data_IF_550337666462
#
_entry.id   IF_550337666462
#
_cell.length_a   1.000
_cell.length_b   1.000
_cell.length_c   1.000
_cell.angle_alpha   90.00
_cell.angle_beta   90.00
_cell.angle_gamma   90.00
#
_symmetry.space_group_name_H-M   'P 1'
#
loop_
_entity.id
_entity.type
_entity.pdbx_description
1 polymer ?
#
# COMPACT_ATOMS: atom_id res chain seq x y z
N UNK A 1 -8.66 -17.03 7.81
CA UNK A 1 -10.01 -16.19 7.79
C UNK A 1 -9.72 -15.31 6.72
N UNK A 2 -10.34 -15.98 5.60
CA UNK A 2 -10.24 -15.40 4.35
C UNK A 2 -11.24 -14.16 4.30
N UNK A 3 -10.98 -12.95 4.49
CA UNK A 3 -11.64 -11.58 4.12
C UNK A 3 -12.13 -11.16 2.89
N UNK A 4 -12.98 -10.46 2.88
CA UNK A 4 -13.58 -10.36 1.54
C UNK A 4 -12.54 -9.71 1.02
N UNK A 5 -11.91 -9.52 -0.55
CA UNK A 5 -11.13 -9.45 -1.49
C UNK A 5 -11.29 -7.81 -1.46
N UNK A 6 -12.34 -7.24 -1.60
CA UNK A 6 -12.97 -5.99 -1.34
C UNK A 6 -12.10 -5.14 0.47
N UNK A 7 -12.65 -6.08 1.28
CA UNK A 7 -11.87 -5.69 2.62
C UNK A 7 -10.30 -5.46 2.22
N UNK A 8 -9.83 -6.59 1.81
CA UNK A 8 -8.45 -6.31 1.95
C UNK A 8 -7.67 -5.57 0.91
N UNK A 9 -8.43 -5.29 -0.13
CA UNK A 9 -8.33 -3.55 -0.91
C UNK A 9 -8.09 -2.76 -0.13
N UNK A 10 -9.10 -2.46 0.48
CA UNK A 10 -9.41 -1.17 1.61
C UNK A 10 -8.35 -1.32 2.46
N UNK A 11 -8.35 -2.35 3.45
CA UNK A 11 -7.00 -2.29 4.39
C UNK A 11 -5.50 -1.83 3.56
N UNK A 12 -5.46 -2.68 2.54
CA UNK A 12 -4.17 -2.39 1.40
C UNK A 12 -4.12 -0.51 1.19
N UNK A 13 -5.47 -0.34 0.69
CA UNK A 13 -5.22 1.20 0.29
C UNK A 13 -4.75 2.35 1.42
N UNK A 14 -4.84 2.05 3.13
CA UNK A 14 -4.84 2.60 3.61
C UNK A 14 -2.86 2.23 4.60
N UNK A 15 -2.93 0.47 4.49
CA UNK A 15 -1.89 0.55 4.81
C UNK A 15 -1.21 -0.31 3.45
N UNK A 16 -0.49 0.10 2.66
CA UNK A 16 0.22 -0.76 1.40
C UNK A 16 0.75 -1.89 1.77
N UNK A 17 0.74 -3.35 1.58
CA UNK A 17 1.04 -4.63 2.18
C UNK A 17 0.10 -5.39 2.87
N UNK A 18 -0.60 -4.65 3.43
CA UNK A 18 -1.87 -5.36 4.84
C UNK A 18 -3.13 -6.33 4.23
N UNK A 19 -3.29 -6.13 3.18
CA UNK A 19 -4.31 -7.09 2.48
C UNK A 19 -3.82 -8.34 2.13
N UNK A 20 -2.41 -8.24 1.08
CA UNK A 20 -1.73 -9.27 0.54
C UNK A 20 -1.36 -10.22 1.55
N UNK A 21 -0.41 -9.37 3.25
CA UNK A 21 -0.32 -10.32 3.95
C UNK A 21 -1.38 -11.03 4.87
N UNK A 22 -2.91 -10.46 5.13
CA UNK A 22 -3.51 -11.17 5.89
C UNK A 22 -4.33 -12.08 4.57
N UNK A 23 -3.98 -12.46 3.44
CA UNK A 23 -4.09 -13.29 2.28
C UNK A 23 -2.64 -14.37 2.52
N UNK A 24 -1.90 -14.22 2.95
CA UNK A 24 -1.11 -14.82 3.01
C UNK A 24 0.35 -14.82 2.53
N UNK A 25 0.15 -13.97 1.63
CA UNK A 25 1.45 -13.26 0.84
C UNK A 25 2.11 -12.59 1.21
N UNK A 26 2.90 -13.02 2.51
CA UNK A 26 3.70 -12.13 3.65
C UNK A 26 4.48 -11.49 3.00
N UNK A 27 5.48 -12.02 1.56
CA UNK A 27 6.74 -11.24 1.31
C UNK A 27 6.57 -10.40 0.40
N UNK A 28 5.60 -10.28 0.00
CA UNK A 28 4.53 -9.43 -1.02
C UNK A 28 4.19 -7.83 0.04
N UNK A 29 3.43 -8.26 0.71
CA UNK A 29 2.95 -7.45 1.55
C UNK A 29 3.94 -6.87 2.56
N UNK A 30 5.01 -7.33 2.44
CA UNK A 30 6.70 -6.24 3.97
C UNK A 30 7.57 -5.72 2.19
N UNK A 31 7.04 -6.25 0.67
CA UNK A 31 7.78 -5.33 -0.13
C UNK A 31 6.87 -3.78 -0.02
N UNK A 32 6.19 -4.48 -0.50
CA UNK A 32 4.71 -3.06 -0.28
C UNK A 32 5.13 -2.07 0.66
N UNK A 33 5.03 -2.80 1.65
CA UNK A 33 5.15 -1.32 2.60
C UNK A 33 6.39 -0.98 2.80
N UNK A 34 7.33 -1.54 2.63
CA UNK A 34 8.97 -1.57 2.74
C UNK A 34 9.19 -0.30 1.41
N UNK A 35 8.65 -0.16 0.82
CA UNK A 35 7.95 0.82 -0.83
C UNK A 35 7.85 2.04 0.08
N UNK A 36 6.25 1.82 0.55
CA UNK A 36 5.88 2.75 0.87
C UNK A 36 6.74 3.80 1.84
N UNK A 37 7.32 3.21 2.79
CA UNK A 37 8.36 3.46 3.67
C UNK A 37 9.69 4.73 3.25
N UNK A 38 10.21 3.84 2.06
CA UNK A 38 11.28 4.52 1.29
C UNK A 38 10.41 5.66 0.46
N UNK A 39 9.30 5.32 0.05
CA UNK A 39 8.96 6.67 -0.76
C UNK A 39 8.39 7.93 0.34
N UNK A 40 7.83 7.77 1.23
CA UNK A 40 7.52 8.81 2.25
C UNK A 40 8.97 9.62 2.58
N UNK A 41 10.22 8.45 3.07
CA UNK A 41 11.73 9.08 3.23
C UNK A 41 12.16 10.01 2.10
N UNK A 42 11.81 9.73 0.45
CA UNK A 42 12.69 10.25 -0.23
C UNK A 42 11.51 10.97 -0.45
N UNK A 43 9.95 11.53 -0.67
CA UNK A 43 9.72 12.53 -0.58
C UNK A 43 9.91 13.69 0.39
N UNK A 44 9.83 13.53 1.82
CA UNK A 44 10.33 14.25 2.38
C UNK A 44 12.15 14.65 2.65
N UNK A 45 12.96 13.90 2.05
CA UNK A 45 14.16 14.27 1.52
C UNK A 45 14.10 15.77 1.04
N UNK A 46 13.08 15.80 -0.07
CA UNK A 46 13.16 16.47 -1.56
C UNK A 46 12.21 17.54 -1.03
N UNK A 47 12.30 17.64 0.08
CA UNK A 47 10.62 18.42 0.51
C UNK A 47 9.58 18.80 -0.74
N UNK A 48 8.97 17.98 -0.91
CA UNK A 48 8.23 17.79 -1.91
C UNK A 48 6.71 18.44 -1.08
N UNK A 49 5.80 19.13 -2.00
CA UNK A 49 4.70 19.71 -1.11
C UNK A 49 3.95 19.05 -1.08
N UNK A 50 3.12 19.36 0.31
CA UNK A 50 2.14 18.33 0.77
C UNK A 50 0.68 17.57 0.47
N UNK A 51 0.78 18.32 -1.53
CA UNK A 51 -0.44 18.04 -1.78
C UNK A 51 0.12 17.05 -2.80
N UNK A 52 0.90 17.47 -3.17
CA UNK A 52 1.99 16.25 -4.25
C UNK A 52 2.00 14.96 -3.26
N UNK A 53 2.66 15.18 -2.23
CA UNK A 53 2.86 13.79 -1.53
C UNK A 53 1.52 13.07 -1.30
N UNK A 54 0.24 13.87 -1.03
CA UNK A 54 -0.58 13.19 -0.32
C UNK A 54 -1.25 12.72 -1.58
N UNK A 55 -1.33 13.24 -3.30
CA UNK A 55 -1.39 12.34 -3.88
C UNK A 55 -0.69 11.26 -4.31
N UNK A 56 0.59 11.46 -4.57
CA UNK A 56 1.66 10.29 -4.53
C UNK A 56 1.37 9.15 -3.86
N UNK A 57 1.29 9.40 -2.54
CA UNK A 57 0.98 8.41 -1.37
C UNK A 57 -0.60 7.94 -1.65
N UNK A 58 -1.34 8.81 -2.19
CA UNK A 58 -2.79 7.96 -2.41
C UNK A 58 -2.56 7.20 -3.60
N UNK A 59 -2.05 7.61 -4.54
CA UNK A 59 -1.60 6.87 -5.56
C UNK A 59 -1.31 4.94 -5.76
N UNK A 60 -0.12 5.54 -5.10
CA UNK A 60 0.42 4.42 -4.23
C UNK A 60 -0.44 3.60 -3.40
N UNK A 61 -0.98 3.61 -2.53
CA UNK A 61 -2.46 3.24 -2.09
C UNK A 61 -3.19 2.48 -2.71
N UNK A 62 -3.65 3.39 -3.88
CA UNK A 62 -4.67 2.47 -5.30
C UNK A 62 -3.78 1.70 -5.80
N UNK A 63 -2.29 1.17 -5.86
CA UNK A 63 -1.88 0.40 -6.96
C UNK A 63 -2.10 -0.84 -5.42
N UNK A 64 -1.82 -0.55 -4.34
CA UNK A 64 -1.55 -1.49 -3.31
C UNK A 64 -2.80 -2.56 -2.92
N UNK A 65 -4.24 -1.58 -3.25
CA UNK A 65 -5.14 -1.83 -2.96
C UNK A 65 -5.62 -2.82 -4.63
N UNK A 66 -5.43 -2.28 -5.03
CA UNK A 66 -5.73 -3.42 -6.68
C UNK A 66 -5.00 -4.79 -6.92
N UNK A 67 -3.58 -4.65 -5.95
CA UNK A 67 -2.50 -5.52 -5.51
C UNK A 67 -3.48 -6.85 -4.60
N UNK A 68 -3.83 -6.38 -3.63
CA UNK A 68 -4.51 -7.16 -2.70
C UNK A 68 -5.95 -7.79 -3.50
N UNK A 69 -6.45 -7.02 -4.25
CA UNK A 69 -7.73 -7.15 -4.69
C UNK A 69 -7.95 -8.13 -5.25
N UNK A 70 -6.74 -8.44 -6.87
CA UNK A 70 -6.49 -9.17 -7.27
C UNK A 70 -5.79 -10.95 -6.99
N UNK A 71 -5.47 -10.66 -5.36
CA UNK A 71 -4.30 -11.89 -5.08
C UNK A 71 -5.69 -12.96 -4.48
N UNK A 72 -7.03 -12.59 -4.10
CA UNK A 72 -8.04 -13.19 -4.05
C UNK A 72 -8.70 -14.55 -5.55
#
# INVERSE_FOLDING_TARGET
MEMDALVNAILSFIVPGLGQAIEGYKQRGIILFVILLVLIGVLFYFNVDQIAQRIICGVYGLIAAYDAYRLY
#
